data_IF_563299826711
#
_entry.id   IF_563299826711
#
_cell.length_a   1.000
_cell.length_b   1.000
_cell.length_c   1.000
_cell.angle_alpha   90.00
_cell.angle_beta   90.00
_cell.angle_gamma   90.00
#
_symmetry.space_group_name_H-M   'P 1'
#
loop_
_entity.id
_entity.type
_entity.pdbx_description
1 polymer ?
#
# COMPACT_ATOMS: atom_id res chain seq x y z
N UNK A 1 22.90 82.80 -29.43
CA UNK A 1 23.37 83.05 -28.18
C UNK A 1 22.30 83.12 -27.21
N UNK A 2 22.96 82.49 -25.68
CA UNK A 2 22.46 82.20 -24.36
C UNK A 2 21.63 81.25 -24.49
N UNK A 3 21.90 80.18 -24.24
CA UNK A 3 21.80 78.92 -23.27
C UNK A 3 21.08 79.45 -21.50
N UNK A 4 19.97 78.86 -21.41
CA UNK A 4 20.08 78.46 -19.59
C UNK A 4 19.12 77.40 -19.37
N UNK A 5 19.67 76.40 -19.12
CA UNK A 5 19.18 75.35 -18.58
C UNK A 5 18.16 75.55 -17.01
N UNK A 6 16.97 75.23 -16.91
CA UNK A 6 16.61 74.78 -15.82
C UNK A 6 16.44 73.40 -15.46
N UNK A 7 16.48 73.18 -14.07
CA UNK A 7 16.48 71.36 -13.47
C UNK A 7 15.23 71.32 -13.01
N UNK A 8 14.94 69.49 -13.14
CA UNK A 8 14.46 69.12 -12.46
C UNK A 8 13.14 69.04 -11.59
N UNK A 9 12.09 68.33 -11.38
CA UNK A 9 11.48 68.29 -10.46
C UNK A 9 10.51 66.47 -10.58
N UNK A 10 11.06 65.83 -10.69
CA UNK A 10 9.91 64.24 -11.09
C UNK A 10 9.02 64.38 -9.43
N UNK A 11 8.31 64.73 -9.37
CA UNK A 11 7.38 64.48 -8.04
C UNK A 11 6.83 62.85 -7.77
N UNK A 12 7.86 61.93 -6.95
CA UNK A 12 7.38 60.60 -6.64
C UNK A 12 6.28 60.75 -4.75
N UNK A 13 5.03 60.18 -5.79
CA UNK A 13 3.87 59.77 -4.84
C UNK A 13 4.29 58.52 -3.98
N UNK A 14 4.60 58.54 -3.01
CA UNK A 14 4.74 57.50 -1.77
C UNK A 14 3.79 57.66 -1.12
N UNK A 15 2.69 56.61 -1.05
CA UNK A 15 1.83 55.83 -0.22
C UNK A 15 2.03 55.22 1.03
N UNK A 16 2.31 55.95 1.88
CA UNK A 16 2.48 55.43 3.33
C UNK A 16 1.21 54.28 3.88
N UNK A 17 0.96 53.68 3.89
CA UNK A 17 -0.24 52.41 4.80
C UNK A 17 0.37 52.28 6.18
N UNK A 18 -0.06 52.91 6.63
CA UNK A 18 0.17 53.05 8.11
C UNK A 18 -1.07 51.50 8.39
N UNK A 19 -0.12 50.69 8.93
CA UNK A 19 -0.71 49.67 9.68
C UNK A 19 -1.07 48.99 10.63
N UNK A 20 -2.16 49.26 11.81
CA UNK A 20 -2.70 49.03 12.74
C UNK A 20 -2.36 47.56 13.24
N UNK A 21 -2.29 47.18 14.76
CA UNK A 21 -2.39 46.27 15.13
C UNK A 21 -3.61 45.06 15.16
N UNK A 22 -3.58 44.08 14.20
CA UNK A 22 -4.68 43.03 14.43
C UNK A 22 -4.33 42.62 15.28
N UNK A 23 -5.59 42.26 16.42
CA UNK A 23 -5.69 41.62 17.69
C UNK A 23 -6.10 40.51 17.29
N UNK A 24 -5.57 39.00 17.68
CA UNK A 24 -6.77 37.67 17.40
C UNK A 24 -7.44 38.09 18.82
N UNK A 25 -8.57 37.17 18.30
CA UNK A 25 -9.60 36.59 19.54
C UNK A 25 -8.71 35.50 20.07
N UNK A 26 -9.08 34.72 21.31
CA UNK A 26 -8.34 33.69 21.97
C UNK A 26 -9.72 33.03 21.20
N UNK A 27 -9.33 31.57 21.00
CA UNK A 27 -10.48 30.56 20.12
C UNK A 27 -11.77 30.29 21.87
N UNK A 28 -12.46 29.84 21.34
CA UNK A 28 -13.58 29.88 22.37
C UNK A 28 -13.42 28.61 23.43
N UNK A 29 -13.55 28.47 24.47
CA UNK A 29 -13.42 27.49 25.33
C UNK A 29 -14.14 26.24 25.18
N UNK A 30 -13.79 25.15 25.57
CA UNK A 30 -14.68 23.55 24.71
C UNK A 30 -15.72 23.70 25.64
N UNK A 31 -17.03 23.02 25.63
CA UNK A 31 -18.09 23.04 26.42
C UNK A 31 -17.54 22.01 27.43
N UNK A 32 -18.27 22.20 28.56
CA UNK A 32 -18.16 21.62 29.73
C UNK A 32 -18.34 19.52 29.53
N UNK A 33 -17.19 19.01 30.13
CA UNK A 33 -17.45 17.69 29.72
C UNK A 33 -17.72 16.99 30.99
N UNK A 34 -19.33 16.09 31.16
CA UNK A 34 -19.52 15.66 32.28
C UNK A 34 -19.27 13.99 32.19
N UNK A 35 -17.89 13.56 32.48
CA UNK A 35 -17.75 11.92 32.29
C UNK A 35 -18.90 11.14 33.24
N UNK A 36 -19.84 10.64 33.08
CA UNK A 36 -20.51 9.25 33.57
C UNK A 36 -20.19 7.93 33.16
N UNK A 37 -20.42 7.60 34.43
CA UNK A 37 -19.60 5.89 34.33
C UNK A 37 -20.68 4.98 34.66
N UNK A 38 -20.87 4.53 33.65
CA UNK A 38 -21.99 3.29 33.13
C UNK A 38 -21.30 2.40 33.86
N UNK A 39 -22.16 1.14 34.30
CA UNK A 39 -22.07 -0.12 35.26
C UNK A 39 -21.76 -0.49 33.99
N UNK A 40 -20.80 -1.76 34.05
CA UNK A 40 -20.52 -3.17 33.19
C UNK A 40 -21.85 -3.90 33.17
N UNK A 41 -22.65 -4.20 31.79
CA UNK A 41 -23.99 -5.51 31.85
C UNK A 41 -23.26 -6.75 32.85
N UNK A 42 -24.49 -7.22 33.53
CA UNK A 42 -23.92 -8.37 33.74
C UNK A 42 -23.83 -9.54 32.76
N UNK A 43 -23.35 -10.83 33.17
CA UNK A 43 -22.70 -12.06 32.36
C UNK A 43 -23.85 -12.69 31.67
N UNK A 44 -24.16 -12.74 30.75
CA UNK A 44 -24.93 -13.12 30.07
C UNK A 44 -25.70 -12.74 28.64
N UNK A 45 -25.70 -11.26 28.94
CA UNK A 45 -26.76 -10.28 28.22
C UNK A 45 -26.27 -10.34 26.67
N UNK A 46 -27.46 -10.76 25.79
CA UNK A 46 -26.67 -10.31 23.77
C UNK A 46 -26.93 -9.34 23.74
N UNK A 47 -26.03 -8.62 22.88
CA UNK A 47 -25.55 -7.44 22.51
C UNK A 47 -26.51 -7.82 21.04
N UNK A 48 -27.53 -6.63 21.00
CA UNK A 48 -28.14 -6.42 20.26
C UNK A 48 -27.45 -4.73 20.14
N UNK A 49 -26.79 -4.58 19.18
CA UNK A 49 -26.37 -2.93 19.17
C UNK A 49 -27.08 -2.38 17.82
N UNK A 50 -28.10 -1.91 17.94
CA UNK A 50 -29.12 -1.13 16.91
C UNK A 50 -28.22 0.36 17.12
N UNK A 51 -27.27 0.88 16.75
CA UNK A 51 -27.04 2.13 16.12
C UNK A 51 -28.04 2.43 15.31
N UNK A 52 -28.81 3.20 15.40
CA UNK A 52 -29.42 3.86 14.60
C UNK A 52 -29.02 5.01 14.85
N UNK A 53 -27.76 5.46 14.02
CA UNK A 53 -27.77 7.48 13.61
C UNK A 53 -28.59 7.75 13.17
N UNK A 54 -29.19 9.05 13.92
CA UNK A 54 -30.20 9.65 13.42
C UNK A 54 -29.53 10.63 12.05
N UNK A 55 -30.66 10.56 10.81
CA UNK A 55 -30.69 10.79 9.51
C UNK A 55 -30.04 12.47 9.32
N UNK A 56 -30.78 13.41 10.67
CA UNK A 56 -30.41 15.24 10.79
C UNK A 56 -28.93 15.06 10.74
N UNK A 57 -28.56 14.28 11.96
CA UNK A 57 -27.15 14.68 12.36
C UNK A 57 -25.87 14.34 11.46
N UNK A 58 -26.63 13.19 10.54
CA UNK A 58 -25.53 13.48 9.16
C UNK A 58 -25.74 13.75 8.23
N UNK A 59 -27.36 14.61 8.05
CA UNK A 59 -27.15 15.90 7.09
C UNK A 59 -26.28 17.31 7.73
N UNK A 60 -26.19 17.35 8.97
CA UNK A 60 -25.46 18.52 9.59
C UNK A 60 -24.12 18.11 9.42
N UNK A 61 -23.61 16.97 9.61
CA UNK A 61 -21.93 16.78 9.06
C UNK A 61 -22.05 16.96 7.49
N UNK A 62 -22.44 16.51 6.63
CA UNK A 62 -22.91 17.01 5.42
C UNK A 62 -22.44 18.45 5.28
N UNK A 63 -23.41 19.28 5.53
CA UNK A 63 -23.47 20.60 5.26
C UNK A 63 -22.57 21.68 6.24
N UNK A 64 -21.13 21.13 6.18
CA UNK A 64 -20.62 21.70 7.05
C UNK A 64 -19.32 22.15 5.35
N UNK A 65 -19.23 22.87 4.88
CA UNK A 65 -18.13 23.98 3.84
C UNK A 65 -16.89 23.26 3.95
N UNK A 66 -16.20 22.27 3.21
CA UNK A 66 -14.75 22.24 3.28
C UNK A 66 -14.24 23.48 3.20
N UNK A 67 -13.56 23.84 4.19
CA UNK A 67 -12.34 24.97 4.05
C UNK A 67 -11.37 25.06 3.21
N UNK A 68 -11.24 25.56 2.00
CA UNK A 68 -10.30 25.68 1.13
C UNK A 68 -8.70 25.68 2.19
N UNK A 69 -8.22 24.70 2.20
CA UNK A 69 -6.58 25.23 2.47
C UNK A 69 -5.79 26.18 1.84
N UNK A 70 -5.75 27.18 1.94
CA UNK A 70 -5.08 28.33 1.32
C UNK A 70 -3.68 28.23 2.14
N UNK A 71 -2.76 27.77 0.93
CA UNK A 71 -1.46 27.45 0.60
C UNK A 71 -0.51 28.89 1.88
N UNK A 72 -0.44 28.75 3.12
CA UNK A 72 0.32 29.29 3.58
C UNK A 72 1.99 29.34 3.36
N UNK A 73 2.77 30.32 3.12
CA UNK A 73 3.98 30.35 2.78
C UNK A 73 4.74 29.39 3.42
N UNK A 74 6.11 29.00 3.18
CA UNK A 74 7.07 28.28 3.64
C UNK A 74 7.82 28.89 4.62
N UNK A 75 7.42 28.36 5.74
CA UNK A 75 8.83 28.94 6.78
C UNK A 75 10.15 28.59 6.44
N UNK A 76 11.42 28.79 6.07
CA UNK A 76 12.80 28.18 6.13
C UNK A 76 13.09 27.95 7.21
N UNK A 77 12.70 27.96 8.44
CA UNK A 77 13.21 27.54 9.82
C UNK A 77 12.20 26.22 9.84
N UNK A 78 11.51 25.87 9.93
CA UNK A 78 10.48 24.52 10.16
C UNK A 78 11.52 23.31 10.60
N UNK A 79 12.18 23.29 11.67
CA UNK A 79 12.75 21.80 11.92
C UNK A 79 12.20 20.92 11.47
N UNK A 80 12.27 20.07 10.33
CA UNK A 80 11.70 19.07 9.93
C UNK A 80 10.87 17.98 10.92
N UNK A 81 10.00 17.81 11.38
CA UNK A 81 9.18 17.00 12.37
C UNK A 81 8.96 15.84 11.26
N UNK A 82 9.84 14.85 12.40
CA UNK A 82 9.92 12.88 12.24
C UNK A 82 8.58 12.77 11.01
N UNK A 83 8.22 12.19 9.97
CA UNK A 83 7.51 11.16 9.46
C UNK A 83 7.20 10.47 10.20
N UNK A 84 5.94 10.49 10.76
CA UNK A 84 5.31 9.10 11.28
C UNK A 84 5.62 7.90 10.34
N UNK A 85 5.83 7.03 11.35
CA UNK A 85 6.36 5.43 10.42
C UNK A 85 4.67 5.14 10.40
N UNK A 86 5.07 4.49 8.68
CA UNK A 86 4.14 4.34 8.11
C UNK A 86 4.17 2.28 8.62
N UNK A 87 4.77 1.96 8.92
CA UNK A 87 5.31 0.05 8.64
C UNK A 87 6.63 -0.05 9.53
N UNK A 88 6.56 -1.28 9.26
CA UNK A 88 8.12 -1.56 10.45
C UNK A 88 9.16 -1.62 9.17
N UNK A 89 9.36 -1.50 7.53
CA UNK A 89 10.28 -1.48 6.74
C UNK A 89 10.04 -0.21 6.30
N UNK A 90 9.84 1.07 6.67
CA UNK A 90 9.75 2.55 6.50
C UNK A 90 11.13 2.63 5.68
N UNK A 91 12.54 2.01 5.96
CA UNK A 91 13.28 2.37 5.22
C UNK A 91 13.67 2.21 4.05
N UNK A 92 12.86 0.70 3.42
CA UNK A 92 12.63 0.31 2.32
C UNK A 92 11.90 1.39 1.46
N UNK A 93 11.16 1.96 1.74
CA UNK A 93 10.29 3.24 1.01
C UNK A 93 11.15 4.30 0.69
N UNK A 94 12.33 4.81 1.29
CA UNK A 94 13.71 5.71 1.57
C UNK A 94 14.54 5.28 -0.22
N UNK A 95 14.58 3.66 -0.29
CA UNK A 95 15.53 3.20 -1.27
C UNK A 95 14.28 2.99 -2.80
N UNK A 96 13.36 2.64 -2.61
CA UNK A 96 12.48 2.68 -3.37
C UNK A 96 11.11 3.28 -3.23
N UNK A 97 10.38 4.22 -4.32
CA UNK A 97 9.75 4.67 -4.81
C UNK A 97 8.34 4.11 -4.65
N UNK A 98 7.16 4.46 -3.78
CA UNK A 98 6.31 3.91 -3.85
C UNK A 98 5.08 4.20 -5.18
N UNK A 99 5.62 5.45 -5.35
CA UNK A 99 4.70 6.24 -6.54
C UNK A 99 4.13 5.29 -8.07
N UNK A 100 3.34 5.79 -8.64
CA UNK A 100 2.74 4.91 -9.97
C UNK A 100 3.54 6.09 -11.02
N UNK A 101 3.95 6.96 -10.54
CA UNK A 101 4.67 8.10 -11.90
C UNK A 101 5.95 7.25 -12.29
N UNK A 102 6.63 6.52 -11.26
CA UNK A 102 8.49 6.03 -10.93
C UNK A 102 7.86 4.48 -11.90
N UNK A 103 6.83 3.78 -11.80
CA UNK A 103 6.42 2.43 -12.19
C UNK A 103 7.57 2.15 -13.34
N UNK A 104 8.18 0.93 -13.31
CA UNK A 104 8.97 0.07 -13.93
C UNK A 104 9.32 -0.77 -13.92
N UNK A 105 9.04 -2.15 -14.63
CA UNK A 105 9.86 -3.58 -13.78
C UNK A 105 11.33 -3.35 -13.54
N UNK A 106 12.03 -2.19 -13.92
CA UNK A 106 13.43 -2.56 -13.43
C UNK A 106 13.52 -2.27 -11.57
N UNK A 107 12.40 -1.41 -10.72
CA UNK A 107 12.21 -1.38 -9.66
C UNK A 107 12.33 -2.75 -8.70
N UNK A 108 12.35 -3.77 -9.52
CA UNK A 108 12.74 -5.07 -8.73
C UNK A 108 13.90 -4.85 -8.50
N UNK A 109 15.02 -4.80 -9.54
CA UNK A 109 16.41 -4.69 -9.48
C UNK A 109 16.99 -4.04 -8.01
N UNK A 110 16.23 -2.47 -8.12
CA UNK A 110 16.97 -1.71 -6.98
C UNK A 110 16.34 -2.58 -5.44
N UNK A 111 14.35 -2.80 -5.81
CA UNK A 111 14.29 -3.16 -4.71
C UNK A 111 15.26 -4.91 -3.70
N UNK A 112 15.57 -5.42 -4.83
CA UNK A 112 16.59 -6.70 -4.55
C UNK A 112 17.43 -6.68 -4.35
N UNK A 113 17.91 -5.31 -4.71
CA UNK A 113 19.70 -4.86 -4.04
C UNK A 113 19.58 -4.38 -2.66
N UNK A 114 18.50 -3.47 -2.26
CA UNK A 114 18.16 -3.14 -0.97
C UNK A 114 17.98 -3.97 0.03
N UNK A 115 17.10 -5.04 -0.27
CA UNK A 115 16.49 -6.21 0.77
C UNK A 115 18.18 -6.85 0.95
N UNK A 116 18.93 -7.08 -0.08
CA UNK A 116 20.28 -8.08 0.45
C UNK A 116 21.33 -7.01 1.45
N UNK A 117 20.99 -5.80 1.36
CA UNK A 117 22.16 -5.11 2.72
C UNK A 117 21.98 -5.58 4.13
N UNK A 118 22.33 -4.75 4.94
CA UNK A 118 22.44 -4.84 6.61
C UNK A 118 20.81 -4.90 7.43
N UNK A 119 19.68 -4.19 6.65
CA UNK A 119 18.52 -4.24 7.38
C UNK A 119 18.20 -4.96 6.60
N UNK A 120 17.55 -6.17 7.00
CA UNK A 120 16.79 -7.56 6.92
C UNK A 120 14.92 -7.60 6.80
N UNK A 121 14.42 -7.88 5.98
CA UNK A 121 13.11 -8.65 5.93
C UNK A 121 13.45 -9.52 6.34
N UNK A 122 11.77 -10.39 6.94
CA UNK A 122 11.98 -11.85 7.33
C UNK A 122 11.06 -12.58 6.07
N UNK A 123 12.60 -12.96 5.95
CA UNK A 123 12.15 -14.26 4.76
C UNK A 123 11.89 -15.43 4.85
N UNK A 124 10.94 -16.37 4.30
CA UNK A 124 11.10 -17.78 4.75
C UNK A 124 12.10 -18.50 4.60
N UNK A 125 12.07 -19.34 5.00
CA UNK A 125 13.33 -20.67 5.26
C UNK A 125 13.42 -21.71 4.32
N UNK A 126 14.13 -21.47 3.17
CA UNK A 126 14.59 -22.25 1.77
C UNK A 126 13.87 -23.32 1.82
N UNK A 127 13.90 -24.86 3.54
CA UNK A 127 13.52 -25.63 3.42
C UNK A 127 11.54 -25.25 3.15
N UNK A 128 11.29 -24.49 4.16
CA UNK A 128 9.67 -24.49 3.51
C UNK A 128 9.40 -23.80 2.07
N UNK A 129 9.83 -23.56 1.51
CA UNK A 129 10.14 -22.87 -0.11
C UNK A 129 9.66 -24.00 -0.93
N UNK A 130 10.98 -24.99 -0.10
CA UNK A 130 11.01 -26.46 -0.95
C UNK A 130 10.05 -27.16 -0.79
N UNK A 131 8.88 -27.24 0.42
CA UNK A 131 7.88 -27.94 0.60
C UNK A 131 7.08 -27.69 0.11
N UNK A 132 6.82 -26.44 0.21
CA UNK A 132 5.90 -26.01 -0.72
C UNK A 132 5.74 -26.22 -2.12
N UNK A 133 6.70 -25.53 -3.03
CA UNK A 133 7.33 -26.22 -4.04
C UNK A 133 7.06 -27.70 -4.44
N UNK A 134 7.49 -28.79 -3.57
CA UNK A 134 7.32 -30.09 -3.89
C UNK A 134 5.93 -30.71 -3.90
N UNK A 135 4.75 -29.84 -2.95
CA UNK A 135 3.59 -30.24 -2.90
C UNK A 135 2.37 -29.24 -4.26
N UNK A 136 3.16 -28.00 -4.51
CA UNK A 136 2.15 -27.82 -5.39
C UNK A 136 3.01 -27.07 -6.56
N UNK A 137 3.96 -27.53 -6.66
CA UNK A 137 4.48 -26.87 -8.12
C UNK A 137 4.51 -27.11 -9.09
N UNK A 138 3.56 -27.96 -9.54
CA UNK A 138 2.86 -28.62 -11.05
C UNK A 138 1.53 -27.91 -10.89
N UNK A 139 0.41 -27.59 -10.05
CA UNK A 139 -0.15 -26.64 -9.93
C UNK A 139 0.16 -24.79 -10.35
N UNK A 140 1.21 -25.29 -9.89
CA UNK A 140 1.85 -23.50 -9.95
C UNK A 140 2.12 -23.33 -11.44
N UNK A 141 2.95 -24.14 -11.77
CA UNK A 141 3.63 -24.11 -13.09
C UNK A 141 2.72 -24.60 -13.98
N UNK A 142 1.87 -25.30 -13.87
CA UNK A 142 0.51 -25.10 -15.21
C UNK A 142 -0.56 -23.96 -14.78
N UNK A 143 -0.87 -23.17 -13.93
CA UNK A 143 -1.38 -22.25 -13.75
C UNK A 143 -0.76 -20.37 -14.49
N UNK A 144 0.68 -20.63 -14.48
CA UNK A 144 1.12 -19.84 -15.10
C UNK A 144 1.88 -19.91 -16.40
N UNK A 145 1.10 -21.01 -17.35
CA UNK A 145 0.91 -21.37 -18.73
C UNK A 145 0.48 -19.98 -19.38
N UNK A 146 1.24 -19.73 -20.26
CA UNK A 146 0.31 -18.16 -21.19
C UNK A 146 0.21 -17.06 -20.10
N UNK A 147 0.67 -16.40 -19.13
CA UNK A 147 0.40 -15.40 -18.32
C UNK A 147 2.46 -14.70 -18.65
N UNK A 148 1.76 -13.45 -17.74
CA UNK A 148 3.26 -12.91 -17.37
C UNK A 148 3.41 -12.88 -15.35
N UNK A 149 3.36 -14.16 -15.43
CA UNK A 149 3.68 -14.33 -13.70
C UNK A 149 4.89 -15.66 -13.79
N UNK A 150 5.52 -15.15 -13.05
CA UNK A 150 6.45 -16.10 -12.92
C UNK A 150 6.43 -16.99 -11.72
N UNK A 151 6.77 -18.12 -11.79
CA UNK A 151 6.26 -19.52 -10.76
C UNK A 151 6.82 -18.88 -9.77
N UNK A 152 8.36 -18.23 -10.08
CA UNK A 152 8.73 -17.96 -8.04
C UNK A 152 7.85 -16.90 -7.53
N UNK A 153 7.42 -16.01 -7.97
CA UNK A 153 6.18 -15.13 -7.90
C UNK A 153 5.20 -15.88 -7.22
N UNK A 154 4.53 -16.83 -7.61
CA UNK A 154 3.19 -17.12 -7.27
C UNK A 154 3.83 -18.03 -6.10
N UNK A 155 4.80 -18.80 -5.97
CA UNK A 155 5.84 -19.59 -4.62
C UNK A 155 5.68 -18.23 -3.60
N UNK A 156 6.28 -17.21 -3.70
CA UNK A 156 6.57 -15.98 -2.77
C UNK A 156 5.19 -15.71 -2.12
N UNK A 157 4.31 -15.62 -3.45
CA UNK A 157 3.00 -15.18 -2.79
C UNK A 157 2.33 -16.02 -1.91
N UNK A 158 2.16 -17.70 -1.89
CA UNK A 158 1.80 -18.52 -1.36
C UNK A 158 2.59 -18.64 0.31
N UNK A 159 3.62 -18.55 0.23
CA UNK A 159 4.57 -18.71 1.16
C UNK A 159 4.26 -16.93 2.40
N UNK A 160 3.73 -15.94 1.82
CA UNK A 160 3.96 -15.10 3.01
C UNK A 160 2.19 -15.27 3.03
N UNK A 161 1.38 -15.39 2.15
CA UNK A 161 0.11 -15.28 2.78
C UNK A 161 -0.70 -16.25 3.05
N UNK A 162 -0.05 -17.78 3.29
CA UNK A 162 -0.63 -18.85 3.75
C UNK A 162 0.34 -19.54 4.40
N UNK A 163 1.36 -19.48 4.12
CA UNK A 163 2.59 -20.26 4.36
C UNK A 163 2.65 -21.48 4.02
N UNK A 164 1.66 -22.05 2.67
CA UNK A 164 1.60 -22.84 2.19
C UNK A 164 0.38 -23.71 2.60
N UNK A 165 -0.37 -22.93 3.71
CA UNK A 165 -1.64 -23.78 4.62
C UNK A 165 -2.72 -23.78 3.06
N UNK A 166 -3.40 -24.68 2.61
CA UNK A 166 -4.53 -24.68 2.09
C UNK A 166 -5.88 -24.41 2.63
N UNK A 167 -5.60 -24.57 3.96
CA UNK A 167 -7.09 -24.96 4.45
C UNK A 167 -6.94 -22.89 5.30
N UNK A 168 -6.29 -22.22 5.07
CA UNK A 168 -6.09 -21.31 5.70
C UNK A 168 -7.45 -19.84 5.42
N UNK A 169 -7.69 -19.25 6.77
CA UNK A 169 -8.73 -18.77 6.61
C UNK A 169 -8.48 -17.06 7.60
N UNK A 170 -8.59 -16.16 6.78
CA UNK A 170 -7.96 -14.93 7.48
C UNK A 170 -9.32 -14.14 8.50
N UNK A 171 -8.98 -13.10 9.12
CA UNK A 171 -9.87 -12.71 10.19
C UNK A 171 -11.26 -11.73 9.32
N UNK A 172 -10.16 -11.52 7.91
CA UNK A 172 -10.77 -10.73 6.64
C UNK A 172 -11.90 -11.22 6.33
N UNK A 173 -11.74 -12.99 6.10
CA UNK A 173 -12.54 -13.91 5.31
C UNK A 173 -11.33 -14.21 4.17
N UNK A 174 -10.39 -14.08 3.57
CA UNK A 174 -9.10 -13.89 2.40
C UNK A 174 -8.96 -15.92 2.88
N UNK A 175 -8.52 -16.41 2.03
CA UNK A 175 -9.40 -17.85 1.57
C UNK A 175 -7.90 -18.78 1.13
N UNK A 176 -7.55 -20.44 1.44
CA UNK A 176 -6.86 -20.92 0.76
C UNK A 176 -5.18 -20.69 0.40
N UNK A 177 -4.71 -20.60 -0.39
CA UNK A 177 -3.09 -20.78 -0.56
C UNK A 177 -2.77 -19.21 -0.86
N UNK A 178 -3.72 -18.84 -1.74
CA UNK A 178 -3.46 -17.52 -2.46
C UNK A 178 -3.77 -16.29 -1.28
N UNK A 179 -4.89 -16.64 -0.57
CA UNK A 179 -5.60 -15.99 0.27
C UNK A 179 -6.60 -14.89 -0.14
N UNK A 180 -7.05 -15.26 -1.46
CA UNK A 180 -7.92 -14.73 -1.72
C UNK A 180 -9.29 -14.16 -1.15
N UNK A 181 -9.69 -13.09 -1.17
CA UNK A 181 -11.08 -13.14 -0.72
C UNK A 181 -12.39 -12.92 -1.59
N UNK A 182 -13.69 -13.30 -1.05
CA UNK A 182 -14.25 -14.25 -1.53
C UNK A 182 -14.69 -13.51 -3.44
N UNK A 183 -15.18 -12.31 -3.38
CA UNK A 183 -14.83 -11.28 -4.37
C UNK A 183 -14.10 -11.27 -5.26
N UNK A 184 -12.86 -11.56 -4.99
CA UNK A 184 -11.54 -11.67 -5.98
C UNK A 184 -11.96 -13.08 -6.64
N UNK A 185 -12.11 -14.10 -5.81
CA UNK A 185 -12.08 -15.16 -6.14
C UNK A 185 -13.43 -15.67 -7.03
N UNK A 186 -14.65 -15.28 -6.92
CA UNK A 186 -15.48 -14.88 -7.78
C UNK A 186 -15.53 -14.66 -9.32
N UNK A 187 -14.57 -13.79 -8.79
CA UNK A 187 -14.21 -12.68 -10.39
C UNK A 187 -13.46 -13.11 -11.00
N UNK A 188 -12.23 -14.33 -10.74
CA UNK A 188 -11.61 -15.15 -11.35
C UNK A 188 -11.42 -16.13 -11.80
N UNK A 189 -13.22 -16.72 -11.09
CA UNK A 189 -14.00 -17.91 -11.38
C UNK A 189 -13.02 -19.29 -10.84
N UNK A 190 -13.00 -18.67 -9.67
CA UNK A 190 -12.99 -19.87 -8.12
C UNK A 190 -14.24 -20.12 -7.05
N UNK A 191 -14.67 -21.39 -7.87
CA UNK A 191 -15.51 -21.91 -6.78
C UNK A 191 -15.63 -21.96 -5.65
N UNK A 192 -14.65 -22.78 -4.94
CA UNK A 192 -13.42 -23.41 -3.79
C UNK A 192 -12.55 -22.71 -3.66
N UNK A 193 -12.35 -21.69 -2.83
CA UNK A 193 -11.33 -21.07 -2.86
C UNK A 193 -10.49 -22.24 -1.37
N UNK A 194 -10.77 -23.27 -0.82
CA UNK A 194 -9.89 -24.34 -0.34
C UNK A 194 -9.35 -25.12 -0.97
N UNK A 195 -10.14 -25.61 -2.30
CA UNK A 195 -9.05 -26.36 -3.37
C UNK A 195 -7.97 -25.53 -3.87
N UNK A 196 -6.66 -26.06 -3.64
CA UNK A 196 -5.14 -25.56 -4.01
C UNK A 196 -5.46 -25.32 -5.35
N UNK A 197 -5.71 -26.22 -6.18
CA UNK A 197 -5.84 -26.10 -7.64
C UNK A 197 -6.73 -24.98 -8.09
N UNK A 198 -7.73 -24.61 -7.94
CA UNK A 198 -8.73 -23.68 -8.01
C UNK A 198 -8.28 -22.43 -7.20
N UNK A 199 -7.65 -21.81 -5.90
CA UNK A 199 -6.87 -20.97 -5.37
C UNK A 199 -6.17 -20.73 -5.87
N UNK A 200 -5.30 -21.63 -6.72
CA UNK A 200 -3.83 -21.07 -7.26
C UNK A 200 -4.07 -20.66 -8.56
N UNK A 201 -5.17 -21.41 -9.75
CA UNK A 201 -5.35 -20.77 -10.07
C UNK A 201 -5.91 -19.85 -10.45
N UNK A 202 -6.90 -19.34 -9.48
CA UNK A 202 -7.56 -17.38 -9.74
C UNK A 202 -6.73 -16.64 -8.77
N UNK A 203 -5.75 -17.08 -7.67
CA UNK A 203 -4.30 -16.29 -8.04
C UNK A 203 -3.81 -15.39 -8.72
N UNK A 204 -3.18 -16.88 -9.95
CA UNK A 204 -2.38 -16.41 -10.71
C UNK A 204 -3.26 -15.15 -11.95
N UNK A 205 -4.40 -15.77 -11.94
CA UNK A 205 -5.22 -15.04 -13.12
C UNK A 205 -5.45 -13.76 -12.71
N UNK A 206 -5.62 -13.27 -11.00
CA UNK A 206 -5.79 -12.22 -10.69
C UNK A 206 -4.16 -11.27 -10.48
N UNK A 207 -3.27 -12.46 -10.26
CA UNK A 207 -1.72 -11.69 -10.55
C UNK A 207 -1.88 -11.01 -11.75
N UNK A 208 -1.85 -12.06 -13.11
CA UNK A 208 -2.10 -11.83 -14.26
C UNK A 208 -2.35 -10.32 -15.06
N UNK A 209 -3.90 -10.14 -14.60
CA UNK A 209 -4.61 -8.81 -14.78
C UNK A 209 -4.13 -8.01 -13.48
N UNK A 210 -3.20 -7.93 -12.00
CA UNK A 210 -2.44 -6.55 -11.77
C UNK A 210 -1.10 -6.73 -12.87
N UNK A 211 -0.66 -7.82 -13.19
CA UNK A 211 0.75 -7.61 -14.32
C UNK A 211 0.68 -6.59 -15.22
N UNK A 212 -0.45 -6.83 -15.98
CA UNK A 212 -1.45 -6.21 -16.56
C UNK A 212 -1.69 -4.59 -17.04
N UNK A 213 -2.41 -4.67 -15.73
CA UNK A 213 -2.54 -3.35 -15.00
C UNK A 213 -1.97 -2.54 -14.69
N UNK A 214 -0.63 -2.80 -13.98
CA UNK A 214 0.82 -2.06 -13.52
C UNK A 214 2.01 -2.08 -14.55
N UNK A 215 1.83 -2.94 -15.80
CA UNK A 215 2.81 -2.56 -16.65
C UNK A 215 4.16 -3.55 -15.78
N UNK A 216 3.98 -4.66 -15.29
CA UNK A 216 4.51 -5.50 -14.96
C UNK A 216 5.96 -4.70 -13.56
N UNK A 217 4.63 -3.97 -13.12
CA UNK A 217 5.53 -3.10 -11.69
C UNK A 217 5.86 -3.95 -10.67
N UNK A 218 6.63 -4.89 -9.88
CA UNK A 218 6.79 -5.82 -8.55
C UNK A 218 6.16 -4.58 -7.64
N UNK A 219 6.51 -3.94 -7.64
CA UNK A 219 5.71 -2.53 -6.62
C UNK A 219 4.07 -2.40 -6.05
N UNK A 220 3.66 -2.42 -7.31
CA UNK A 220 2.65 -1.86 -7.68
C UNK A 220 1.28 -3.14 -7.40
N UNK A 221 2.06 -4.08 -8.68
CA UNK A 221 1.44 -5.62 -8.43
C UNK A 221 1.29 -6.00 -6.95
N UNK A 222 2.18 -6.21 -6.33
CA UNK A 222 2.14 -6.84 -5.20
C UNK A 222 1.14 -5.86 -3.95
N UNK A 223 1.78 -4.56 -4.35
CA UNK A 223 0.77 -3.62 -3.51
C UNK A 223 -1.05 -3.49 -4.20
N UNK A 224 -1.16 -3.78 -5.22
CA UNK A 224 -3.05 -3.74 -5.82
C UNK A 224 -3.05 -5.72 -5.29
N UNK A 225 -2.28 -6.56 -5.62
CA UNK A 225 -3.16 -7.60 -4.42
C UNK A 225 -3.12 -7.60 -3.24
N UNK A 226 -2.60 -7.08 -2.66
CA UNK A 226 -2.68 -6.81 -0.82
C UNK A 226 -3.99 -6.12 -0.75
N UNK A 227 -3.84 -4.63 -1.07
CA UNK A 227 -4.52 -3.31 -0.99
C UNK A 227 -5.79 -3.14 -1.82
N UNK A 228 -5.83 -3.93 -3.19
CA UNK A 228 -6.39 -3.82 -4.10
C UNK A 228 -6.31 -2.85 -5.22
N UNK A 229 -6.74 -2.76 -6.39
CA UNK A 229 -6.14 -1.79 -7.61
C UNK A 229 -6.40 -0.50 -7.32
N UNK A 230 -7.80 -0.24 -7.04
CA UNK A 230 -8.47 0.87 -6.89
C UNK A 230 -7.86 1.92 -5.51
N UNK A 231 -6.99 0.92 -4.57
CA UNK A 231 -6.48 1.68 -3.71
C UNK A 231 -5.05 2.21 -4.17
N UNK A 232 -4.53 1.42 -5.26
CA UNK A 232 -3.27 1.74 -5.92
C UNK A 232 -3.54 3.09 -6.50
N UNK A 233 -4.40 3.36 -7.45
CA UNK A 233 -5.08 3.90 -8.31
C UNK A 233 -5.14 5.81 -7.02
N UNK A 234 -6.34 5.35 -6.38
CA UNK A 234 -6.17 6.66 -5.49
C UNK A 234 -5.48 7.02 -4.83
N UNK A 235 -4.38 6.33 -4.69
CA UNK A 235 -3.33 7.36 -3.28
C UNK A 235 -2.25 7.36 -4.78
N UNK A 236 -2.18 6.88 -6.14
CA UNK A 236 -1.19 7.37 -6.78
C UNK A 236 -0.25 6.23 -6.72
N UNK A 237 0.10 5.74 -6.43
CA UNK A 237 0.92 4.61 -5.94
C UNK A 237 0.70 3.76 -4.76
N UNK A 238 1.83 2.85 -3.65
CA UNK A 238 1.84 2.37 -2.79
C UNK A 238 0.46 2.82 -1.52
N UNK A 239 -0.47 2.45 -1.05
CA UNK A 239 -1.13 3.52 -0.21
C UNK A 239 -0.52 3.36 0.98
N UNK A 240 -0.83 4.12 2.07
CA UNK A 240 -0.28 4.36 3.44
C UNK A 240 -0.69 3.55 4.54
N UNK A 241 -0.62 1.72 4.05
CA UNK A 241 -1.87 1.23 4.84
C UNK A 241 -0.07 0.23 5.24
N UNK A 242 -0.17 0.59 6.72
CA UNK A 242 0.86 -0.01 7.45
C UNK A 242 1.27 -1.83 6.87
N UNK A 243 -0.26 -2.58 6.59
CA UNK A 243 -0.06 -3.84 6.32
C UNK A 243 0.71 -3.93 5.07
N UNK A 244 -0.47 -2.79 4.02
CA UNK A 244 0.01 -3.07 2.67
C UNK A 244 2.25 -2.85 2.31
N UNK A 245 2.15 -1.77 3.22
CA UNK A 245 3.80 -0.94 3.28
C UNK A 245 4.29 -1.96 3.69
N UNK A 246 4.48 -2.76 4.58
CA UNK A 246 4.93 -4.24 5.36
C UNK A 246 4.93 -5.06 3.85
N UNK A 247 3.97 -5.43 3.67
CA UNK A 247 3.52 -6.77 2.64
C UNK A 247 4.77 -6.65 1.55
N UNK A 248 4.84 -5.64 0.71
CA UNK A 248 5.61 -5.37 -0.62
C UNK A 248 6.93 -6.08 -0.16
N UNK A 249 7.75 -5.74 0.92
CA UNK A 249 9.35 -5.63 1.11
C UNK A 249 8.93 -7.81 1.47
N UNK A 250 8.45 -7.99 1.91
CA UNK A 250 7.86 -8.91 2.49
C UNK A 250 8.02 -10.38 1.53
N UNK A 251 6.85 -9.74 0.30
CA UNK A 251 7.14 -10.89 -0.78
C UNK A 251 8.21 -10.81 -1.41
N UNK A 252 8.58 -9.30 -1.45
CA UNK A 252 10.14 -9.59 -2.58
C UNK A 252 11.06 -10.11 -1.75
N UNK A 253 11.09 -10.13 -0.56
CA UNK A 253 12.32 -11.32 0.12
C UNK A 253 12.19 -12.86 -0.13
N UNK A 254 10.77 -12.76 -0.55
CA UNK A 254 10.29 -14.37 -0.21
C UNK A 254 10.42 -14.66 -2.07
N UNK A 255 10.32 -13.78 -2.90
CA UNK A 255 10.72 -14.34 -3.96
C UNK A 255 12.29 -13.83 -4.55
N UNK A 256 13.19 -13.22 -3.34
CA UNK A 256 14.69 -13.55 -3.44
C UNK A 256 14.90 -14.86 -3.47
N UNK A 257 14.59 -15.79 -2.36
CA UNK A 257 14.56 -17.14 -1.94
C UNK A 257 13.92 -17.80 -2.71
N UNK A 258 12.39 -17.77 -3.41
CA UNK A 258 12.14 -18.46 -4.35
C UNK A 258 12.65 -18.65 -5.65
N UNK A 259 13.42 -17.32 -6.04
CA UNK A 259 13.98 -17.83 -7.29
C UNK A 259 15.03 -18.37 -7.64
N UNK A 260 15.85 -18.82 -6.29
CA UNK A 260 16.96 -19.25 -6.29
C UNK A 260 16.24 -20.89 -6.31
N UNK A 261 15.69 -21.21 -6.30
CA UNK A 261 14.80 -22.40 -6.40
C UNK A 261 14.60 -22.91 -8.05
N UNK A 262 14.51 -22.18 -8.69
CA UNK A 262 14.40 -21.95 -9.98
C UNK A 262 15.61 -23.06 -10.69
N UNK A 263 15.62 -23.42 -12.19
CA UNK A 263 16.88 -24.00 -12.36
C UNK A 263 17.61 -22.96 -13.00
N UNK A 264 16.83 -21.82 -13.61
CA UNK A 264 17.37 -20.51 -14.08
C UNK A 264 16.32 -19.26 -13.11
N UNK A 265 17.29 -18.89 -13.04
CA UNK A 265 16.79 -17.47 -11.47
C UNK A 265 16.37 -16.37 -12.57
N UNK A 266 15.23 -16.31 -12.84
CA UNK A 266 14.42 -15.25 -13.05
C UNK A 266 14.62 -13.76 -12.36
N UNK A 267 15.22 -12.83 -13.67
CA UNK A 267 15.42 -11.66 -13.49
C UNK A 267 14.33 -10.53 -13.31
N UNK A 268 13.07 -10.69 -13.90
CA UNK A 268 12.05 -10.14 -13.50
C UNK A 268 10.63 -11.06 -13.00
N UNK A 269 9.51 -10.38 -12.26
CA UNK A 269 8.61 -11.01 -11.68
C UNK A 269 7.91 -11.44 -12.77
N UNK A 270 7.80 -11.65 -14.10
CA UNK A 270 7.32 -11.84 -15.28
C UNK A 270 8.17 -13.04 -15.77
N UNK A 271 9.34 -13.44 -15.62
CA UNK A 271 10.09 -14.32 -16.28
C UNK A 271 9.43 -15.84 -15.64
N UNK A 272 9.21 -16.96 -16.28
CA UNK A 272 9.11 -17.60 -16.51
C UNK A 272 10.48 -18.82 -15.64
N UNK A 273 10.02 -19.92 -14.84
CA UNK A 273 11.16 -20.68 -14.84
C UNK A 273 10.87 -22.19 -13.98
N UNK A 274 11.33 -23.09 -13.68
CA UNK A 274 11.19 -24.62 -13.76
C UNK A 274 11.77 -24.51 -12.29
N UNK A 275 11.11 -25.33 -11.17
CA UNK A 275 11.89 -25.72 -10.09
C UNK A 275 12.76 -26.44 -10.23
N UNK A 276 14.43 -26.39 -9.40
CA UNK A 276 14.71 -27.50 -9.51
C UNK A 276 14.16 -28.81 -8.65
N UNK A 277 13.78 -28.50 -7.12
CA UNK A 277 13.08 -29.69 -6.48
C UNK A 277 12.27 -30.20 -7.30
N UNK A 278 11.57 -30.11 -8.38
CA UNK A 278 10.69 -31.15 -9.22
C UNK A 278 11.38 -32.63 -9.92
N UNK A 279 12.57 -32.42 -9.63
CA UNK A 279 13.82 -33.47 -10.14
C UNK A 279 13.93 -34.38 -9.36
#
# INVERSE_FOLDING_TARGET
MRLRVIAAAVAAFSQVFLGGPVRADPAAPFPEFQARRVKPPAPGTARRINVQIDPEEQQRRAAVPKQQSTTAGADPDATPTAKASLGRYDWFWEGVSPDLAQSSPARLHDALQLLSGAQKVAAPRLQALQEIARARGIPILTATVGTQVSPALVLAVISVESAGKPDAVSGAGAQGLMQLMPDTAARFGVSDSLVPEDNIAGGVKYLDWLMQKFDNDPILVLAGYNAGAGAVRDHAGVPPFAETRDYVPKVLAAFQVARGLCLTPPELISDGCVFAALN
#
